data_IF_601718713482
#
_entry.id   IF_601718713482
#
_cell.length_a   1.000
_cell.length_b   1.000
_cell.length_c   1.000
_cell.angle_alpha   90.00
_cell.angle_beta   90.00
_cell.angle_gamma   90.00
#
_symmetry.space_group_name_H-M   'P 1'
#
loop_
_entity.id
_entity.type
_entity.pdbx_description
1 polymer ?
#
# COMPACT_ATOMS: atom_id res chain seq x y z
N UNK A 1 -6.66 -25.63 -13.13
CA UNK A 1 -5.68 -25.01 -12.42
C UNK A 1 -4.21 -24.92 -12.12
N UNK A 2 -3.46 -24.82 -13.00
CA UNK A 2 -2.26 -25.10 -12.81
C UNK A 2 -1.29 -24.27 -11.28
N UNK A 3 -1.15 -25.07 -10.94
CA UNK A 3 -0.08 -24.46 -9.47
C UNK A 3 -0.03 -23.54 -9.26
N UNK A 4 0.96 -22.71 -10.43
CA UNK A 4 1.30 -21.73 -10.85
C UNK A 4 0.06 -20.54 -10.81
N UNK A 5 -0.80 -20.76 -11.53
CA UNK A 5 -2.14 -19.88 -11.93
C UNK A 5 -2.57 -19.39 -9.96
N UNK A 6 -2.39 -20.61 -9.62
CA UNK A 6 -3.28 -20.55 -7.95
C UNK A 6 -2.35 -19.21 -7.04
N UNK A 7 -1.07 -19.60 -7.31
CA UNK A 7 0.01 -18.74 -6.48
C UNK A 7 -0.18 -17.16 -7.23
N UNK A 8 -0.01 -17.02 -8.66
CA UNK A 8 -0.45 -16.05 -9.06
C UNK A 8 -1.22 -15.23 -8.53
N UNK A 9 -2.70 -15.73 -8.83
CA UNK A 9 -3.84 -15.24 -7.96
C UNK A 9 -3.96 -14.49 -6.70
N UNK A 10 -2.82 -15.44 -6.11
CA UNK A 10 -3.19 -15.01 -4.63
C UNK A 10 -2.15 -13.90 -4.39
N UNK A 11 -1.40 -13.88 -5.02
CA UNK A 11 -0.27 -13.26 -5.17
C UNK A 11 -0.87 -11.56 -5.31
N UNK A 12 -1.47 -11.84 -6.45
CA UNK A 12 -2.54 -10.46 -6.76
C UNK A 12 -3.36 -9.78 -5.91
N UNK A 13 -4.29 -10.99 -5.48
CA UNK A 13 -5.46 -10.65 -4.21
C UNK A 13 -4.54 -9.98 -3.17
N UNK A 14 -3.57 -10.43 -2.62
CA UNK A 14 -2.08 -9.96 -1.57
C UNK A 14 -2.09 -8.61 -1.98
N UNK A 15 -1.12 -8.01 -3.14
CA UNK A 15 -1.13 -6.78 -3.83
C UNK A 15 -2.25 -5.62 -3.51
N UNK A 16 -3.22 -6.18 -4.16
CA UNK A 16 -4.70 -5.48 -4.10
C UNK A 16 -5.15 -5.12 -2.69
N UNK A 17 -5.01 -6.25 -1.60
CA UNK A 17 -5.05 -5.75 -0.30
C UNK A 17 -4.18 -4.99 0.49
N UNK A 18 -2.90 -5.18 0.16
CA UNK A 18 -1.59 -4.48 0.65
C UNK A 18 -1.64 -2.95 0.62
N UNK A 19 -1.83 -2.55 -0.86
CA UNK A 19 -1.66 -1.28 -1.14
C UNK A 19 -3.15 -0.74 -0.77
N UNK A 20 -4.22 -1.18 -1.07
CA UNK A 20 -5.57 -1.07 -0.56
C UNK A 20 -5.23 -0.09 0.98
N UNK A 21 -4.81 -1.27 2.00
CA UNK A 21 -4.30 -1.39 3.26
C UNK A 21 -3.07 0.21 3.58
N UNK A 22 -2.22 0.20 2.80
CA UNK A 22 -1.28 1.27 2.83
C UNK A 22 -1.33 2.74 2.44
N UNK A 23 -2.69 2.41 1.43
CA UNK A 23 -3.25 4.14 1.21
C UNK A 23 -4.52 4.58 2.23
N UNK A 24 -5.47 3.34 2.29
CA UNK A 24 -6.70 3.91 3.27
C UNK A 24 -5.86 4.09 4.87
N UNK A 25 -5.12 3.37 5.17
CA UNK A 25 -4.78 3.39 7.17
C UNK A 25 -4.46 4.84 7.30
N UNK A 26 -2.97 5.42 6.20
CA UNK A 26 -2.55 6.47 6.87
C UNK A 26 -4.16 7.55 6.50
N UNK A 27 -4.23 7.88 5.65
CA UNK A 27 -5.76 8.65 4.63
C UNK A 27 -6.52 8.87 6.40
N UNK A 28 -7.24 7.69 6.27
CA UNK A 28 -8.37 7.94 7.65
C UNK A 28 -7.44 8.75 9.10
N UNK A 29 -6.38 7.86 9.22
CA UNK A 29 -5.50 8.10 10.74
C UNK A 29 -5.58 9.58 10.50
N UNK A 30 -4.68 10.38 9.40
CA UNK A 30 -3.96 11.66 9.06
C UNK A 30 -5.82 12.37 9.28
N UNK A 31 -6.75 12.20 8.30
CA UNK A 31 -7.63 12.84 8.31
C UNK A 31 -8.55 13.13 9.31
N UNK A 32 -8.81 12.18 10.47
CA UNK A 32 -8.99 11.67 11.55
C UNK A 32 -8.35 13.00 12.62
N UNK A 33 -7.51 13.01 12.46
CA UNK A 33 -6.24 14.28 13.70
C UNK A 33 -6.81 15.49 13.15
N UNK A 34 -6.52 15.57 11.52
CA UNK A 34 -6.76 17.25 10.83
C UNK A 34 -8.02 17.67 11.06
N UNK A 35 -9.19 16.66 11.29
CA UNK A 35 -10.73 16.76 11.54
C UNK A 35 -10.83 17.57 13.04
N UNK A 36 -10.16 16.57 13.79
CA UNK A 36 -9.72 17.05 14.68
C UNK A 36 -9.06 18.09 15.67
N UNK A 37 -8.45 18.55 14.74
CA UNK A 37 -7.49 19.93 15.28
C UNK A 37 -8.53 21.20 14.61
N UNK A 38 -8.99 20.65 13.13
CA UNK A 38 -10.09 21.59 12.83
C UNK A 38 -11.02 22.08 13.80
N UNK A 39 -12.08 20.91 14.17
CA UNK A 39 -12.92 21.76 15.42
C UNK A 39 -12.52 21.89 16.50
N UNK A 40 -10.99 21.86 16.66
CA UNK A 40 -10.02 22.53 18.38
C UNK A 40 -10.49 23.78 18.30
N UNK A 41 -9.75 23.74 16.69
CA UNK A 41 -9.04 25.56 16.91
C UNK A 41 -9.62 26.67 15.48
N UNK A 42 -10.54 26.02 14.59
CA UNK A 42 -11.05 27.06 13.95
C UNK A 42 -10.24 27.49 13.13
N UNK A 43 -9.67 26.57 12.46
CA UNK A 43 -8.52 26.98 11.30
C UNK A 43 -9.18 26.87 9.95
N UNK A 44 -10.63 26.39 9.83
CA UNK A 44 -10.63 25.76 8.79
C UNK A 44 -9.92 24.77 7.63
N UNK A 45 -10.89 24.06 6.88
CA UNK A 45 -10.26 22.92 6.18
C UNK A 45 -9.00 22.82 5.86
N UNK A 46 -8.22 23.92 6.43
CA UNK A 46 -6.39 23.96 6.19
C UNK A 46 -5.74 22.38 6.93
N UNK A 47 -5.93 22.57 8.41
CA UNK A 47 -5.37 20.82 8.81
C UNK A 47 -6.08 19.47 8.17
N UNK A 48 -6.90 19.97 7.79
CA UNK A 48 -7.60 18.38 6.90
C UNK A 48 -6.75 18.14 5.62
N UNK A 49 -6.55 19.75 5.42
CA UNK A 49 -5.86 19.49 3.59
C UNK A 49 -4.44 18.92 4.22
N UNK A 50 -3.46 19.53 5.08
CA UNK A 50 -2.42 19.09 5.17
C UNK A 50 -2.10 17.97 5.80
N UNK A 51 -2.91 17.18 6.66
CA UNK A 51 -3.06 15.80 6.97
C UNK A 51 -3.21 14.78 5.82
N UNK A 52 -4.11 15.22 5.11
CA UNK A 52 -4.59 14.51 3.83
C UNK A 52 -3.20 14.29 2.38
N UNK A 53 -2.32 15.72 2.79
CA UNK A 53 -1.40 15.83 1.99
C UNK A 53 -0.44 14.84 2.13
N UNK A 54 0.04 14.98 3.68
CA UNK A 54 1.15 14.15 4.30
C UNK A 54 0.86 12.69 4.10
N UNK A 55 -0.35 12.30 4.24
CA UNK A 55 -1.17 10.92 4.20
C UNK A 55 -0.80 10.33 2.72
N UNK A 56 -0.93 11.03 1.71
CA UNK A 56 -0.28 11.07 0.53
C UNK A 56 0.95 10.47 0.58
N UNK A 57 1.74 11.54 0.30
CA UNK A 57 3.53 11.17 0.95
C UNK A 57 3.25 9.99 1.41
N UNK A 58 3.35 10.11 2.63
CA UNK A 58 3.73 8.53 3.34
C UNK A 58 3.02 7.45 2.67
N UNK A 59 2.00 7.18 2.25
CA UNK A 59 1.32 6.39 1.57
C UNK A 59 2.63 6.21 0.11
N UNK A 60 2.54 7.06 -0.65
CA UNK A 60 3.08 7.16 -1.89
C UNK A 60 4.53 6.23 -1.57
N UNK A 61 5.76 7.13 -0.22
CA UNK A 61 6.64 6.25 0.16
C UNK A 61 6.67 5.25 0.16
N UNK A 62 6.09 4.32 1.12
CA UNK A 62 5.49 2.75 1.24
C UNK A 62 4.85 1.98 0.38
N UNK A 63 4.31 3.07 -0.90
CA UNK A 63 3.60 1.91 -1.51
C UNK A 63 5.01 1.70 -3.08
N UNK A 64 5.94 2.91 -2.70
CA UNK A 64 7.12 2.15 -3.56
C UNK A 64 8.21 1.50 -3.39
N UNK A 65 8.39 1.20 -1.98
CA UNK A 65 8.93 0.43 -1.40
C UNK A 65 8.13 -1.20 -1.46
N UNK A 66 6.96 -1.18 -1.22
CA UNK A 66 6.31 -2.30 -1.78
C UNK A 66 5.94 -3.14 -3.19
N UNK A 67 6.16 -1.96 -4.02
CA UNK A 67 5.99 -2.36 -5.44
C UNK A 67 7.39 -2.97 -5.99
N UNK A 68 8.68 -2.18 -4.87
CA UNK A 68 9.35 -3.17 -5.22
C UNK A 68 9.70 -4.40 -4.93
N UNK A 69 9.22 -4.88 -3.76
CA UNK A 69 8.97 -5.87 -3.02
C UNK A 69 8.23 -6.97 -4.08
N UNK A 70 7.16 -6.95 -4.40
CA UNK A 70 6.32 -6.95 -5.47
C UNK A 70 6.84 -7.95 -6.63
N UNK A 71 7.91 -6.94 -7.22
CA UNK A 71 7.86 -7.28 -8.34
C UNK A 71 9.36 -8.45 -8.15
N UNK A 72 10.11 -8.53 -7.43
CA UNK A 72 10.84 -9.42 -7.06
C UNK A 72 9.91 -10.99 -6.38
N UNK A 73 9.09 -10.98 -6.18
CA UNK A 73 8.21 -12.17 -5.46
C UNK A 73 7.67 -12.54 -6.99
N UNK A 74 7.21 -11.58 -7.76
CA UNK A 74 6.22 -12.06 -9.16
C UNK A 74 7.71 -12.73 -10.16
N UNK A 75 8.67 -12.54 -10.00
CA UNK A 75 9.88 -12.61 -10.68
C UNK A 75 10.22 -13.95 -9.99
N UNK A 76 10.19 -14.44 -9.16
CA UNK A 76 10.48 -15.69 -8.38
C UNK A 76 9.13 -17.04 -8.45
N UNK A 77 8.29 -16.46 -9.19
CA UNK A 77 7.23 -17.40 -8.84
C UNK A 77 7.41 -17.65 -10.90
N UNK A 78 7.75 -16.65 -11.30
CA UNK A 78 8.20 -17.19 -13.22
C UNK A 78 8.88 -17.75 -13.20
N UNK A 79 10.57 -17.72 -12.58
CA UNK A 79 11.60 -19.11 -12.62
C UNK A 79 10.95 -19.88 -12.54
N UNK A 80 11.33 -21.43 -13.54
CA UNK A 80 10.78 -22.60 -13.74
C UNK A 80 11.99 -23.32 -12.31
N UNK A 81 11.53 -23.99 -12.16
CA UNK A 81 11.80 -24.48 -10.24
C UNK A 81 13.07 -25.29 -10.92
N UNK A 82 13.69 -25.54 -11.61
CA UNK A 82 14.58 -26.52 -12.24
C UNK A 82 16.14 -25.67 -11.39
N UNK A 83 16.09 -24.31 -11.17
CA UNK A 83 17.24 -23.70 -11.03
C UNK A 83 17.26 -24.03 -9.29
N UNK A 84 16.40 -24.62 -8.79
CA UNK A 84 16.24 -23.73 -7.08
C UNK A 84 17.29 -25.25 -6.46
N UNK A 85 17.36 -26.19 -7.23
CA UNK A 85 18.37 -27.70 -7.16
C UNK A 85 19.64 -27.94 -6.98
N UNK A 86 20.45 -26.68 -7.65
CA UNK A 86 21.73 -26.71 -8.01
C UNK A 86 22.58 -25.72 -7.10
#
# INVERSE_FOLDING_TARGET
MEKKDRAYMLLGLRIVGDFGATIAIPVVLFVIVGQYIEARYGFGPWPTIIAFVLAAVLSGHMIYKKAKQYNIEYHNLEKPDDEKKK
#
